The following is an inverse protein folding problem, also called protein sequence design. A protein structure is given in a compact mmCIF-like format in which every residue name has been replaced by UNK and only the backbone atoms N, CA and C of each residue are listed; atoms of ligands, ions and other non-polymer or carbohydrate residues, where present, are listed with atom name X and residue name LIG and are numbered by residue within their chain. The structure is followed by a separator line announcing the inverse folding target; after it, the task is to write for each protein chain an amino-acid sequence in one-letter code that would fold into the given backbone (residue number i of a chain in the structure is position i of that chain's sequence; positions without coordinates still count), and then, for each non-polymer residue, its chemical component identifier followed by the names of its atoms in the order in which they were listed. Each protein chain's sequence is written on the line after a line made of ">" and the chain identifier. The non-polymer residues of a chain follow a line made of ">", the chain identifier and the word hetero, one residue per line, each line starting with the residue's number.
data_IF_615209167790
#
_entry.id   IF_615209167790
#
_cell.length_a   1.000
_cell.length_b   1.000
_cell.length_c   1.000
_cell.angle_alpha   90.00
_cell.angle_beta   90.00
_cell.angle_gamma   90.00
#
_symmetry.space_group_name_H-M   'P 1'
#
loop_
_entity.id
_entity.type
_entity.pdbx_description
1 polymer ?
#
# COMPACT_ATOMS: atom_id res chain seq x y z
N UNK A 1 0.19 7.95 -26.49
CA UNK A 1 1.14 7.22 -25.33
C UNK A 1 -0.41 5.87 -24.43
N UNK A 2 0.21 4.61 -24.63
CA UNK A 2 -0.51 3.68 -24.03
C UNK A 2 -0.67 4.19 -22.35
N UNK A 3 -1.79 4.29 -22.51
CA UNK A 3 -2.17 4.34 -20.59
C UNK A 3 -1.70 2.57 -20.29
N UNK A 4 -0.68 3.04 -19.20
CA UNK A 4 0.20 2.19 -18.48
C UNK A 4 -0.53 2.00 -17.48
N UNK A 5 -0.91 0.53 -17.11
CA UNK A 5 -1.88 0.21 -15.87
C UNK A 5 -1.08 -1.15 -15.31
N UNK A 6 -1.77 -0.72 -13.41
CA UNK A 6 -0.78 -1.88 -12.93
C UNK A 6 -1.64 -3.13 -13.55
N UNK A 7 -0.65 -4.49 -13.15
CA UNK A 7 -0.99 -6.24 -13.49
C UNK A 7 -1.94 -6.06 -12.04
N UNK A 8 -3.03 -6.48 -12.54
CA UNK A 8 -4.38 -6.72 -11.01
C UNK A 8 -3.96 -7.97 -11.25
N UNK A 9 -3.20 -8.81 -11.50
CA UNK A 9 -3.36 -10.27 -11.77
C UNK A 9 -2.24 -10.71 -10.77
N UNK A 10 -0.93 -10.45 -10.92
CA UNK A 10 -0.18 -9.93 -10.30
C UNK A 10 -0.20 -9.56 -9.02
N UNK A 11 -0.44 -8.16 -9.24
CA UNK A 11 -0.59 -7.63 -7.59
C UNK A 11 -1.43 -8.58 -6.70
N UNK A 12 -2.70 -8.96 -7.13
CA UNK A 12 -3.24 -9.67 -5.71
C UNK A 12 -2.53 -11.12 -5.75
N UNK A 13 -1.96 -12.08 -6.78
CA UNK A 13 -0.76 -12.75 -6.27
C UNK A 13 -0.22 -12.40 -5.28
N UNK A 14 0.41 -11.30 -5.49
CA UNK A 14 1.77 -11.44 -4.49
C UNK A 14 1.18 -10.54 -3.25
N UNK A 15 0.42 -10.05 -3.35
CA UNK A 15 -0.40 -9.35 -1.80
C UNK A 15 -0.83 -10.20 -0.86
N UNK A 16 -1.57 -11.18 -1.72
CA UNK A 16 -1.84 -12.76 -0.87
C UNK A 16 -0.95 -13.22 -0.33
N UNK A 17 -0.14 -13.35 -0.64
CA UNK A 17 1.65 -14.41 -0.34
C UNK A 17 2.25 -13.33 1.06
N UNK A 18 1.74 -11.97 0.84
CA UNK A 18 2.66 -11.01 1.99
C UNK A 18 1.36 -10.82 3.19
N UNK A 19 -0.08 -11.06 3.14
CA UNK A 19 -1.04 -11.35 3.98
C UNK A 19 -0.87 -12.84 4.58
N UNK A 20 -1.11 -14.00 4.01
CA UNK A 20 -0.24 -15.47 4.75
C UNK A 20 0.75 -15.31 5.08
N UNK A 21 1.98 -14.98 4.89
CA UNK A 21 2.74 -14.97 5.57
C UNK A 21 3.21 -14.05 6.78
N UNK A 22 2.41 -12.63 6.40
CA UNK A 22 1.94 -12.01 7.98
C UNK A 22 1.23 -12.38 8.80
N UNK A 23 0.10 -12.79 8.56
CA UNK A 23 -0.64 -13.99 9.56
C UNK A 23 0.31 -15.23 9.85
N UNK A 24 1.24 -15.49 9.20
CA UNK A 24 1.82 -16.87 10.19
C UNK A 24 2.83 -15.86 10.95
N UNK A 25 3.56 -15.19 10.46
CA UNK A 25 4.54 -14.67 11.40
C UNK A 25 3.74 -13.89 12.41
N UNK A 26 2.64 -13.24 12.92
CA UNK A 26 1.90 -12.90 14.32
C UNK A 26 1.26 -13.98 14.93
N UNK A 27 1.41 -14.70 14.42
CA UNK A 27 0.56 -16.06 15.33
C UNK A 27 1.43 -16.83 15.85
N UNK A 28 3.11 -16.76 15.56
CA UNK A 28 4.54 -17.11 16.15
C UNK A 28 4.81 -16.85 17.00
N UNK A 29 4.64 -16.88 18.10
CA UNK A 29 4.93 -16.19 19.62
C UNK A 29 6.55 -16.11 19.94
N UNK A 30 7.32 -16.60 19.06
CA UNK A 30 8.72 -16.78 19.19
C UNK A 30 9.25 -15.68 18.21
N UNK A 31 8.56 -15.13 17.83
CA UNK A 31 8.57 -13.92 16.64
C UNK A 31 7.97 -13.07 17.45
N UNK A 32 9.18 -11.86 17.89
CA UNK A 32 8.48 -10.71 18.70
C UNK A 32 8.13 -9.80 17.88
N UNK A 33 7.11 -10.21 16.84
CA UNK A 33 6.32 -8.65 15.71
C UNK A 33 5.43 -8.89 15.75
N UNK A 34 4.82 -8.09 16.90
CA UNK A 34 3.15 -8.02 17.20
C UNK A 34 2.76 -6.86 16.56
N UNK A 35 3.08 -7.36 15.11
CA UNK A 35 2.54 -5.69 14.02
C UNK A 35 1.37 -6.02 13.38
N UNK A 36 0.46 -5.44 13.34
CA UNK A 36 -1.12 -5.04 13.07
C UNK A 36 -1.11 -3.94 11.41
N UNK A 37 -0.57 -3.47 11.45
CA UNK A 37 -0.16 -2.92 10.26
C UNK A 37 1.25 -2.59 9.71
N UNK A 38 1.01 -2.34 8.41
CA UNK A 38 2.27 -1.91 7.75
C UNK A 38 2.33 -0.67 6.93
N UNK A 39 3.51 0.22 7.15
CA UNK A 39 3.72 1.25 6.42
C UNK A 39 4.41 1.56 5.54
N UNK A 40 4.50 2.34 4.03
CA UNK A 40 5.49 2.05 3.01
C UNK A 40 5.09 3.65 2.75
N UNK A 41 6.42 4.68 2.75
CA UNK A 41 6.75 5.57 2.25
C UNK A 41 7.76 5.94 1.39
N UNK A 42 7.56 6.31 -0.01
CA UNK A 42 8.32 6.27 -0.99
C UNK A 42 8.34 7.68 -1.37
N UNK A 43 9.57 8.84 -1.54
CA UNK A 43 10.02 9.97 -1.66
C UNK A 43 10.29 10.65 -3.11
N UNK A 44 10.76 11.58 -3.07
CA UNK A 44 11.64 11.92 -4.84
C UNK A 44 12.70 11.79 -4.61
N UNK A 45 13.86 11.24 -3.78
CA UNK A 45 15.04 11.03 -3.54
C UNK A 45 15.34 10.36 -4.52
N UNK A 46 16.59 10.90 -5.16
CA UNK A 46 17.38 10.51 -6.41
C UNK A 46 18.61 9.33 -5.88
N UNK A 47 18.72 9.95 -4.84
CA UNK A 47 20.10 9.33 -4.16
C UNK A 47 19.87 8.12 -3.70
N UNK A 48 18.82 7.55 -3.20
CA UNK A 48 18.31 6.60 -2.83
C UNK A 48 17.65 5.71 -4.12
N UNK A 49 19.15 4.64 -4.22
CA UNK A 49 18.98 3.43 -5.57
C UNK A 49 18.41 2.64 -5.15
N UNK A 50 18.45 1.75 -3.52
CA UNK A 50 17.75 0.77 -2.80
C UNK A 50 16.96 0.94 -1.81
N UNK A 51 15.91 0.17 -1.32
CA UNK A 51 15.10 0.57 0.01
C UNK A 51 13.86 -0.59 -0.32
N UNK A 52 13.79 -1.09 1.14
CA UNK A 52 12.79 -2.07 1.62
C UNK A 52 10.95 -1.51 0.36
N UNK A 53 11.09 -0.66 0.60
CA UNK A 53 10.00 0.13 0.09
C UNK A 53 9.81 0.10 -1.05
N UNK A 54 10.82 0.88 -2.08
CA UNK A 54 11.23 0.99 -3.39
C UNK A 54 10.92 -0.62 -4.19
N UNK A 55 11.67 -1.37 -3.05
CA UNK A 55 11.86 -2.94 -3.93
C UNK A 55 10.42 -3.32 -3.32
N UNK A 56 9.48 -2.97 -2.87
CA UNK A 56 8.01 -4.05 -2.35
C UNK A 56 7.09 -2.98 -3.40
N UNK A 57 7.05 -1.68 -3.60
CA UNK A 57 6.67 -0.90 -4.59
C UNK A 57 6.44 -1.92 -6.03
N UNK A 58 8.04 -2.11 -6.42
CA UNK A 58 8.23 -2.98 -7.74
C UNK A 58 8.21 -4.33 -7.53
N UNK A 59 8.04 -5.19 -6.47
CA UNK A 59 7.58 -6.47 -6.60
C UNK A 59 6.02 -6.37 -6.67
N UNK A 60 5.06 -5.73 -5.69
CA UNK A 60 4.13 -5.84 -5.59
C UNK A 60 3.22 -4.98 -7.61
N UNK A 61 3.59 -3.68 -7.99
CA UNK A 61 3.02 -3.17 -8.83
C UNK A 61 3.83 -3.08 -10.12
N UNK A 62 5.22 -3.83 -10.06
CA UNK A 62 6.16 -3.73 -11.00
C UNK A 62 6.99 -2.22 -11.62
N UNK A 63 6.43 -1.11 -10.41
CA UNK A 63 6.55 0.30 -10.80
C UNK A 63 6.96 0.60 -9.73
N UNK A 64 8.09 1.75 -9.38
CA UNK A 64 8.22 2.58 -8.66
C UNK A 64 7.73 3.73 -8.73
N UNK A 65 6.10 4.14 -7.71
CA UNK A 65 5.83 5.27 -7.17
C UNK A 65 6.39 5.99 -6.27
N UNK A 66 7.23 7.03 -7.33
CA UNK A 66 7.64 7.90 -6.10
C UNK A 66 6.39 8.88 -5.10
N UNK A 67 6.53 9.82 -4.37
CA UNK A 67 5.98 10.45 -3.36
C UNK A 67 4.24 9.87 -3.13
N UNK A 68 4.62 8.62 -3.02
CA UNK A 68 3.36 7.49 -2.74
C UNK A 68 3.53 7.26 -1.67
N UNK A 69 2.39 6.44 -0.30
CA UNK A 69 1.84 6.24 0.25
C UNK A 69 1.21 5.84 0.31
N UNK A 70 1.95 4.03 0.94
CA UNK A 70 1.14 3.11 1.15
C UNK A 70 0.96 2.74 2.27
N UNK A 71 -0.69 1.83 2.86
CA UNK A 71 -0.88 1.40 4.31
C UNK A 71 -1.64 -0.39 3.99
N UNK A 72 -0.85 -1.18 4.69
CA UNK A 72 -1.60 -2.30 4.42
C UNK A 72 -1.82 -2.70 6.29
N UNK A 73 -3.48 -2.85 5.99
CA UNK A 73 -3.90 -2.79 7.36
C UNK A 73 -4.82 -4.40 6.96
N UNK A 74 -5.31 -5.05 8.44
CA UNK A 74 -6.37 -6.12 8.54
C UNK A 74 -7.32 -6.37 7.62
N UNK A 75 -7.92 -4.94 7.62
CA UNK A 75 -9.79 -4.77 7.25
C UNK A 75 -9.02 -3.76 5.62
N UNK A 76 -8.26 -3.00 5.88
CA UNK A 76 -8.11 -2.16 4.81
C UNK A 76 -6.63 -1.99 4.00
N UNK A 77 -6.72 -1.67 2.61
CA UNK A 77 -5.38 -1.13 2.13
C UNK A 77 -5.44 0.11 1.63
N UNK A 78 -4.31 0.90 1.50
CA UNK A 78 -4.78 2.37 1.17
C UNK A 78 -3.46 2.64 0.40
N UNK A 79 -3.92 3.79 -0.58
CA UNK A 79 -2.58 4.06 -1.34
C UNK A 79 -2.96 5.68 -1.04
N UNK A 80 -2.01 6.83 -1.18
CA UNK A 80 -2.09 8.06 -1.02
C UNK A 80 -1.28 8.48 -2.16
N UNK A 81 -1.82 8.83 -3.28
CA UNK A 81 -0.65 9.38 -4.59
C UNK A 81 -1.57 10.94 -5.04
N UNK A 82 -0.54 10.88 -6.26
CA UNK A 82 -1.08 11.89 -7.47
C UNK A 82 -2.15 11.39 -8.42
N UNK A 83 -3.17 12.04 -8.89
CA UNK A 83 -3.78 11.51 -9.94
C UNK A 83 -3.46 10.62 -11.13
N UNK A 84 -2.28 10.72 -11.56
CA UNK A 84 -1.47 9.87 -12.41
C UNK A 84 -1.55 8.39 -11.80
N UNK A 85 -0.84 8.32 -10.53
CA UNK A 85 -0.58 7.63 -10.22
C UNK A 85 -1.85 6.26 -9.54
N UNK A 86 -2.61 7.06 -9.41
CA UNK A 86 -4.00 6.89 -8.65
C UNK A 86 -4.75 6.59 -10.09
N UNK A 87 -4.47 7.00 -11.16
CA UNK A 87 -5.43 6.18 -12.83
C UNK A 87 -4.48 4.79 -12.81
N UNK A 88 -3.33 5.44 -12.79
CA UNK A 88 -2.44 3.73 -12.82
C UNK A 88 -2.62 2.38 -12.04
N UNK A 89 -3.30 2.46 -10.62
CA UNK A 89 -3.70 2.47 -9.60
C UNK A 89 -4.82 1.30 -9.75
N UNK A 90 -6.16 2.45 -10.68
CA UNK A 90 -7.38 1.81 -10.20
C UNK A 90 -7.82 1.03 -11.01
N UNK A 91 -7.30 -0.22 -11.64
CA UNK A 91 -7.35 -1.36 -11.95
C UNK A 91 -7.38 -2.13 -10.43
N UNK A 92 -6.44 -2.27 -9.58
CA UNK A 92 -6.75 -3.01 -8.17
C UNK A 92 -7.40 -2.68 -6.58
N UNK A 93 -8.57 -1.38 -7.31
CA UNK A 93 -9.38 -0.51 -6.53
C UNK A 93 -10.80 -1.90 -6.83
N UNK A 94 -11.14 -2.84 -6.33
CA UNK A 94 -11.85 -4.02 -6.80
C UNK A 94 -11.42 -4.56 -5.78
N UNK A 95 -12.70 -5.18 -5.17
CA UNK A 95 -13.15 -6.66 -3.76
C UNK A 95 -12.52 -8.15 -4.54
N UNK A 96 -11.43 -8.50 -3.74
CA UNK A 96 -11.11 -9.95 -4.01
C UNK A 96 -11.33 -10.61 -2.93
N UNK A 97 -12.00 -11.68 -2.90
CA UNK A 97 -11.87 -12.49 -1.79
C UNK A 97 -10.80 -13.05 -1.11
N UNK A 98 -10.90 -13.03 0.61
CA UNK A 98 -9.83 -13.41 1.00
C UNK A 98 -8.78 -12.25 1.26
N UNK A 99 -9.02 -11.03 0.44
CA UNK A 99 -8.45 -9.77 0.68
C UNK A 99 -9.39 -8.71 0.78
N UNK A 100 -8.40 -7.68 1.68
CA UNK A 100 -8.49 -6.40 2.49
C UNK A 100 -8.81 -5.85 0.84
N UNK A 101 -10.04 -4.64 0.74
CA UNK A 101 -10.23 -3.56 -0.13
C UNK A 101 -9.22 -2.53 -0.34
N UNK A 102 -8.89 -2.42 -1.60
CA UNK A 102 -7.96 -1.12 -1.78
C UNK A 102 -9.12 0.11 -2.30
N UNK A 103 -8.27 1.56 -1.25
CA UNK A 103 -8.88 2.40 -1.23
C UNK A 103 -7.79 3.02 -1.65
N UNK A 104 -8.27 4.23 -2.77
CA UNK A 104 -7.24 5.25 -3.44
C UNK A 104 -7.38 6.56 -2.60
N UNK A 105 -6.66 7.02 -2.56
CA UNK A 105 -6.69 8.33 -2.16
C UNK A 105 -5.82 9.31 -2.99
N UNK A 106 -6.94 10.42 -3.64
CA UNK A 106 -5.79 11.40 -4.07
C UNK A 106 -5.15 12.57 -3.30
N UNK A 107 -4.02 12.67 -3.62
CA UNK A 107 -3.37 13.80 -3.05
C UNK A 107 -3.93 15.13 -2.81
N UNK A 108 -4.23 15.89 -1.82
CA UNK A 108 -5.36 16.99 -1.78
C UNK A 108 -3.67 17.98 -1.23
N UNK A 109 -3.05 19.44 -2.28
CA UNK A 109 -2.70 19.77 -2.22
C UNK A 109 -3.37 21.27 -1.15
N UNK A 110 -3.85 21.57 -1.38
CA UNK A 110 -4.87 22.80 -0.74
C UNK A 110 -4.69 22.71 1.30
N UNK A 111 -5.05 21.48 1.66
CA UNK A 111 -4.96 20.94 2.73
C UNK A 111 -3.74 20.23 3.48
N UNK A 112 -2.28 20.06 2.13
CA UNK A 112 -0.99 19.32 2.49
C UNK A 112 -1.54 17.95 3.15
N UNK A 113 -2.47 17.64 2.30
CA UNK A 113 -2.52 16.50 2.69
C UNK A 113 -3.52 16.18 4.34
N UNK A 114 -4.39 16.71 5.12
CA UNK A 114 -4.25 16.72 6.25
C UNK A 114 -5.25 15.65 6.34
N UNK A 115 -6.43 16.34 5.56
CA UNK A 115 -7.46 15.35 5.76
C UNK A 115 -7.38 13.55 5.77
N UNK A 116 -6.48 13.41 4.62
CA UNK A 116 -5.78 12.23 3.84
C UNK A 116 -5.56 11.76 5.22
N UNK A 117 -4.01 12.31 6.03
CA UNK A 117 -3.39 11.78 6.92
C UNK A 117 -3.89 11.19 7.93
N UNK A 118 -4.93 11.95 8.69
CA UNK A 118 -6.13 11.88 9.58
C UNK A 118 -6.75 10.36 9.42
N UNK A 119 -7.22 10.44 7.87
CA UNK A 119 -7.80 8.82 7.68
C UNK A 119 -7.04 7.66 7.55
N UNK A 120 -5.63 7.71 7.13
CA UNK A 120 -4.60 7.12 7.51
C UNK A 120 -4.34 6.40 8.66
N UNK A 121 -4.16 7.86 9.57
CA UNK A 121 -3.42 7.62 11.27
C UNK A 121 -4.89 6.83 11.84
N UNK A 122 -6.19 7.03 11.62
CA UNK A 122 -7.24 6.21 11.90
C UNK A 122 -7.36 5.12 11.40
N UNK A 123 -6.82 4.82 10.56
CA UNK A 123 -6.89 3.32 9.79
C UNK A 123 -5.88 2.53 10.80
N UNK A 124 -4.75 3.15 10.88
CA UNK A 124 -3.60 2.20 11.86
C UNK A 124 -4.09 2.15 13.15
N UNK A 125 -4.85 2.65 13.91
CA UNK A 125 -5.17 2.91 14.99
C UNK A 125 -6.29 1.67 14.78
N UNK A 126 -7.14 1.49 14.21
CA UNK A 126 -8.24 0.29 13.86
C UNK A 126 -7.37 -0.41 13.37
N UNK A 127 -6.20 -0.73 12.98
CA UNK A 127 -5.62 -1.91 12.54
C UNK A 127 -5.98 -3.50 12.60
N UNK A 128 -5.89 -3.32 14.46
CA UNK A 128 -6.13 -4.31 14.95
C UNK A 128 -7.71 -4.66 15.14
N UNK A 129 -8.32 -5.59 14.74
CA UNK A 129 -10.10 -6.23 15.00
C UNK A 129 -10.10 -6.30 16.62
#
# INVERSE_FOLDING_TARGET
>A
MANVLVDKDIFFKRIQNVYQYWKKFTQDESLTINTDAIVTIVGQDEDIIYSKSTALQQWLLGYELTDTLMVLCETHIYFLASKKKIDFLKPIQTKVEGLPPVTLLLRNKTDNDADNFKKLIDAVKKSKS
#
